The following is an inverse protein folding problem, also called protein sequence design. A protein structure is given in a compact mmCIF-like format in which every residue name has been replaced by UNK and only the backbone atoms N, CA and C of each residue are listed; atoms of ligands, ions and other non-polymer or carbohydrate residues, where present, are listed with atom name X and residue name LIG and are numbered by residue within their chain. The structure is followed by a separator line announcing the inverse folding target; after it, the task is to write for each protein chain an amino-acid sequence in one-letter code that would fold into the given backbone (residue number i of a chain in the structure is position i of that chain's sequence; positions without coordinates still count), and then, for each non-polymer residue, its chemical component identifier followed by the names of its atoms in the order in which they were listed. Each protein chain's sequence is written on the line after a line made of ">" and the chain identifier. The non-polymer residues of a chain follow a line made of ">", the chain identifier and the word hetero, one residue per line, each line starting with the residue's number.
data_IF_398006359245
#
_entry.id   IF_398006359245
#
_cell.length_a   1.000
_cell.length_b   1.000
_cell.length_c   1.000
_cell.angle_alpha   90.00
_cell.angle_beta   90.00
_cell.angle_gamma   90.00
#
_symmetry.space_group_name_H-M   'P 1'
#
loop_
_entity.id
_entity.type
_entity.pdbx_description
1 polymer ?
#
# COMPACT_ATOMS: atom_id res chain seq x y z
N UNK A 1 -11.90 8.46 5.95
CA UNK A 1 -10.35 7.91 6.09
C UNK A 1 -9.75 9.26 6.63
N UNK A 2 -9.49 8.57 7.69
CA UNK A 2 -7.81 9.78 8.58
C UNK A 2 -6.98 8.64 8.49
N UNK A 3 -5.52 9.85 8.49
CA UNK A 3 -3.96 9.06 8.09
C UNK A 3 -3.64 9.55 8.90
N UNK A 4 -2.20 9.50 9.81
CA UNK A 4 -1.50 10.21 11.03
C UNK A 4 0.67 9.81 10.05
N UNK A 5 0.63 10.92 10.28
CA UNK A 5 1.95 11.15 9.81
C UNK A 5 3.23 10.64 9.29
N UNK A 6 4.23 11.17 8.95
CA UNK A 6 5.28 11.83 8.68
C UNK A 6 5.81 11.71 7.09
N UNK A 7 6.67 12.62 6.29
CA UNK A 7 7.43 12.80 5.42
C UNK A 7 6.15 13.81 4.80
N UNK A 8 6.36 15.22 4.13
CA UNK A 8 5.15 16.14 3.42
C UNK A 8 4.96 15.42 1.67
N UNK A 9 6.46 15.33 1.28
CA UNK A 9 6.47 15.25 -0.61
C UNK A 9 5.53 13.83 -0.95
N UNK A 10 5.47 13.08 -0.07
CA UNK A 10 4.75 11.22 -0.36
C UNK A 10 3.60 11.84 -0.03
N UNK A 11 2.88 11.91 1.59
CA UNK A 11 1.63 12.41 1.67
C UNK A 11 0.43 12.98 0.97
N UNK A 12 1.33 14.05 0.19
CA UNK A 12 0.46 15.02 -0.52
C UNK A 12 0.01 14.15 -1.94
N UNK A 13 0.14 13.18 -2.97
CA UNK A 13 0.08 12.58 -3.61
C UNK A 13 -0.98 11.57 -2.94
N UNK A 14 -1.25 10.92 -1.98
CA UNK A 14 -2.12 10.20 -1.37
C UNK A 14 -3.28 10.80 -1.43
N UNK A 15 -3.49 12.48 -0.24
CA UNK A 15 -4.27 12.92 -0.04
C UNK A 15 -5.08 13.57 -1.32
N UNK A 16 -3.96 14.00 -2.29
CA UNK A 16 -4.97 14.52 -3.66
C UNK A 16 -5.36 13.62 -4.00
N UNK A 17 -5.18 12.44 -4.47
CA UNK A 17 -5.65 11.69 -5.05
C UNK A 17 -6.90 10.90 -3.91
N UNK A 18 -6.98 10.99 -3.28
CA UNK A 18 -8.26 10.36 -2.63
C UNK A 18 -9.05 11.49 -2.24
N UNK A 19 -8.91 13.32 -2.28
CA UNK A 19 -9.86 14.03 -2.10
C UNK A 19 -10.54 14.42 -3.68
N UNK A 20 -9.56 14.16 -4.96
CA UNK A 20 -10.02 14.83 -6.08
C UNK A 20 -10.86 13.03 -6.40
N UNK A 21 -10.63 12.09 -6.14
CA UNK A 21 -11.61 10.87 -7.31
C UNK A 21 -12.45 10.42 -5.90
N UNK A 22 -12.60 10.74 -4.32
CA UNK A 22 -13.27 9.94 -3.77
C UNK A 22 -14.56 10.49 -3.17
N UNK A 23 -15.03 11.68 -3.78
CA UNK A 23 -16.42 12.31 -3.69
C UNK A 23 -17.72 11.37 -3.51
N UNK A 24 -17.36 9.88 -3.91
CA UNK A 24 -18.79 9.28 -4.16
C UNK A 24 -18.37 8.05 -3.01
N UNK A 25 -17.27 7.54 -2.44
CA UNK A 25 -17.07 6.87 -1.56
C UNK A 25 -16.77 7.13 -0.14
N UNK A 26 -16.01 8.77 0.00
CA UNK A 26 -15.61 9.17 1.02
C UNK A 26 -16.03 10.82 1.66
N UNK A 27 -16.72 10.54 2.80
CA UNK A 27 -17.30 11.77 3.13
C UNK A 27 -16.79 12.89 3.66
N UNK A 28 -15.22 12.64 4.21
CA UNK A 28 -13.99 13.06 5.19
C UNK A 28 -12.75 12.56 5.33
N UNK A 29 -12.25 13.43 5.27
CA UNK A 29 -10.54 13.15 5.16
C UNK A 29 -10.04 13.92 7.17
N UNK A 30 -9.81 12.63 8.07
CA UNK A 30 -9.02 13.30 8.90
C UNK A 30 -7.33 12.97 8.76
N UNK A 31 -6.83 14.44 9.22
CA UNK A 31 -5.60 13.85 9.20
C UNK A 31 -5.17 14.47 10.89
N UNK A 32 -3.79 13.72 10.71
CA UNK A 32 -3.45 14.12 12.14
C UNK A 32 -1.41 14.15 11.78
N UNK A 33 -1.05 14.90 11.74
CA UNK A 33 0.59 15.12 12.33
C UNK A 33 1.34 15.57 13.38
N UNK A 34 2.25 14.68 13.74
CA UNK A 34 2.69 15.45 15.01
C UNK A 34 3.44 16.52 15.17
N UNK A 35 4.00 16.97 14.19
CA UNK A 35 4.83 18.23 13.84
C UNK A 35 4.30 20.01 13.33
N UNK A 36 3.93 20.69 14.44
CA UNK A 36 3.15 22.07 14.65
C UNK A 36 2.92 22.68 13.01
N UNK A 37 1.95 23.28 12.77
CA UNK A 37 1.50 23.86 11.63
C UNK A 37 1.52 22.64 10.67
N UNK A 38 1.47 21.43 10.26
CA UNK A 38 1.68 20.96 9.56
C UNK A 38 0.07 20.64 8.72
N UNK A 39 -0.48 19.84 9.78
CA UNK A 39 -2.31 19.37 9.63
C UNK A 39 -3.15 20.78 9.52
N UNK A 40 -2.40 21.98 9.69
CA UNK A 40 -3.41 23.35 9.38
C UNK A 40 -2.90 23.46 8.14
N UNK A 41 -1.28 23.34 7.40
CA UNK A 41 -1.26 23.84 6.28
C UNK A 41 -2.02 22.60 5.22
N UNK A 42 -2.09 21.40 5.74
CA UNK A 42 -2.55 20.27 4.78
C UNK A 42 -4.18 20.42 4.50
N UNK A 43 -5.27 20.83 5.56
CA UNK A 43 -6.17 21.43 5.75
C UNK A 43 -6.62 22.36 5.30
N UNK A 44 -5.80 23.71 5.26
CA UNK A 44 -5.94 24.77 4.37
C UNK A 44 -5.62 24.66 2.69
N UNK A 45 -4.50 24.24 2.16
CA UNK A 45 -4.20 24.05 0.97
C UNK A 45 -5.43 22.97 0.38
N UNK A 46 -5.64 21.99 1.10
CA UNK A 46 -6.68 21.16 0.08
C UNK A 46 -7.86 21.62 -0.13
N UNK A 47 -8.64 21.98 1.71
CA UNK A 47 -9.77 22.40 1.09
C UNK A 47 -9.63 23.81 0.00
N UNK A 48 -9.10 24.58 -0.36
CA UNK A 48 -8.60 25.08 -1.51
C UNK A 48 -9.27 25.03 -2.71
N UNK A 49 -9.01 23.30 -2.91
CA UNK A 49 -9.73 22.72 -4.10
C UNK A 49 -10.65 22.31 -4.35
N UNK A 50 -11.71 22.96 -4.59
CA UNK A 50 -12.98 23.30 -5.19
C UNK A 50 -13.76 22.85 -6.66
N UNK A 51 -13.86 21.93 -6.63
CA UNK A 51 -15.65 22.69 -8.34
C UNK A 51 -15.95 23.95 -8.41
N UNK A 52 -15.78 24.39 -9.55
CA UNK A 52 -16.76 25.86 -9.33
C UNK A 52 -18.28 25.35 -9.05
N UNK A 53 -18.99 24.83 -8.01
CA UNK A 53 -20.10 24.83 -7.69
C UNK A 53 -20.36 22.76 -8.48
N UNK A 54 -21.16 21.86 -7.90
CA UNK A 54 -21.32 22.23 -6.32
C UNK A 54 -19.85 22.09 -5.49
N UNK A 55 -20.00 22.82 -4.43
CA UNK A 55 -19.08 22.68 -3.38
C UNK A 55 -18.96 21.89 -2.86
N UNK A 56 -20.09 20.76 -2.07
CA UNK A 56 -19.89 19.42 -1.82
C UNK A 56 -19.20 18.04 -2.12
N UNK A 57 -19.07 18.38 -3.31
CA UNK A 57 -18.48 17.38 -4.39
C UNK A 57 -17.21 16.31 -3.96
N UNK A 58 -16.55 17.33 -3.26
CA UNK A 58 -15.69 16.95 -2.71
C UNK A 58 -15.62 16.56 -1.29
N UNK A 59 -14.75 15.63 -0.63
CA UNK A 59 -15.11 15.23 0.82
C UNK A 59 -13.76 16.73 1.29
N UNK A 60 -14.48 16.74 2.81
CA UNK A 60 -13.69 17.64 3.27
C UNK A 60 -12.66 17.11 4.01
N UNK A 61 -11.73 18.22 3.94
CA UNK A 61 -10.22 17.57 4.96
C UNK A 61 -10.50 18.62 6.51
N UNK A 62 -10.47 17.63 7.44
CA UNK A 62 -10.26 18.09 9.01
C UNK A 62 -9.50 17.37 9.74
N UNK A 63 -8.68 18.65 10.40
CA UNK A 63 -7.54 18.14 11.45
C UNK A 63 -8.48 17.36 12.39
N UNK A 64 -7.63 16.06 12.82
CA UNK A 64 -8.17 15.17 14.03
C UNK A 64 -7.05 15.18 15.03
N UNK A 65 -7.57 14.48 16.25
CA UNK A 65 -6.80 14.48 17.71
C UNK A 65 -6.21 13.17 17.33
N UNK A 66 -5.02 12.68 18.56
CA UNK A 66 -4.45 11.35 18.18
C UNK A 66 -5.10 10.31 18.55
N UNK A 67 -6.50 11.07 19.56
CA UNK A 67 -7.41 10.52 20.35
C UNK A 67 -8.33 10.04 19.28
N UNK A 68 -8.52 10.76 18.33
CA UNK A 68 -9.67 10.07 17.13
C UNK A 68 -9.41 9.44 15.64
N UNK A 69 -7.93 9.14 15.47
CA UNK A 69 -7.45 8.38 15.01
C UNK A 69 -8.15 7.48 14.33
N UNK A 70 -8.68 6.70 15.27
CA UNK A 70 -9.58 5.31 14.91
C UNK A 70 -11.01 5.60 15.07
N UNK A 71 -11.31 6.70 15.27
CA UNK A 71 -13.08 6.96 14.78
C UNK A 71 -13.45 6.70 13.59
N UNK A 72 -12.66 6.63 12.58
CA UNK A 72 -13.24 6.31 11.34
C UNK A 72 -13.39 5.02 10.63
N UNK A 73 -13.80 4.88 9.53
CA UNK A 73 -14.01 3.84 8.72
C UNK A 73 -12.59 3.05 7.94
N UNK A 74 -11.43 3.58 7.55
CA UNK A 74 -10.68 3.21 7.09
C UNK A 74 -9.27 4.46 8.11
N UNK A 75 -8.35 3.42 8.26
CA UNK A 75 -7.03 4.28 8.84
C UNK A 75 -6.37 3.93 8.29
N UNK A 76 -5.37 5.13 7.76
CA UNK A 76 -3.85 4.71 6.51
C UNK A 76 -2.64 5.27 7.47
N UNK A 77 -1.78 4.26 7.85
CA UNK A 77 -1.04 4.18 8.02
C UNK A 77 0.32 4.59 6.81
N UNK A 78 0.53 6.05 7.19
CA UNK A 78 1.31 6.25 5.92
C UNK A 78 3.04 7.26 6.63
N UNK A 79 3.26 6.83 8.19
CA UNK A 79 4.05 7.35 8.62
C UNK A 79 5.67 6.47 8.16
N UNK A 80 6.30 7.05 8.18
CA UNK A 80 8.09 6.67 8.13
C UNK A 80 8.82 7.21 8.89
N UNK A 81 9.90 6.47 9.91
CA UNK A 81 10.69 7.24 10.62
C UNK A 81 12.16 7.56 10.08
N UNK A 82 12.05 6.36 8.94
CA UNK A 82 13.21 6.67 8.02
C UNK A 82 13.34 6.06 6.35
N UNK A 83 13.52 7.36 5.84
CA UNK A 83 13.63 6.80 4.25
C UNK A 83 14.79 6.54 3.83
N UNK A 84 15.34 5.73 3.16
CA UNK A 84 16.84 5.70 3.27
C UNK A 84 17.47 6.47 2.13
N UNK A 85 18.46 7.08 2.43
CA UNK A 85 19.37 8.22 0.98
C UNK A 85 19.58 7.40 0.06
N UNK A 86 19.50 8.04 -1.36
CA UNK A 86 19.55 7.60 -2.58
C UNK A 86 21.10 6.85 -2.85
N UNK A 87 22.16 7.14 -1.98
CA UNK A 87 22.89 6.72 -1.92
C UNK A 87 23.26 5.24 -1.58
N UNK A 88 23.03 4.89 -0.90
CA UNK A 88 22.47 3.21 -0.08
C UNK A 88 22.23 2.07 -0.66
N UNK A 89 23.23 1.63 -1.80
CA UNK A 89 23.23 0.53 -2.37
C UNK A 89 22.20 -0.97 -1.92
N UNK A 90 22.67 -1.42 -0.48
CA UNK A 90 22.12 -2.56 -0.17
C UNK A 90 21.27 -2.98 0.79
N UNK A 91 21.53 -4.23 0.56
CA UNK A 91 20.20 -4.92 1.15
C UNK A 91 19.68 -4.79 2.73
N UNK A 92 21.09 -4.25 3.31
CA UNK A 92 21.22 -4.23 4.67
C UNK A 92 19.45 -2.72 5.28
N UNK A 93 19.80 -1.82 4.19
CA UNK A 93 19.16 -0.53 4.41
C UNK A 93 17.72 -1.28 4.38
N UNK A 94 16.99 -2.04 3.65
CA UNK A 94 15.42 -2.40 3.92
C UNK A 94 15.45 -2.72 5.12
N UNK A 95 15.69 -3.99 5.69
CA UNK A 95 15.64 -4.64 6.90
C UNK A 95 16.09 -3.36 7.98
N UNK A 96 17.33 -2.48 7.91
CA UNK A 96 16.83 -1.30 8.79
C UNK A 96 15.52 -0.57 8.71
N UNK A 97 15.19 -0.07 7.98
CA UNK A 97 14.25 0.73 7.14
C UNK A 97 12.63 -0.09 7.81
N UNK A 98 12.78 -1.69 8.00
CA UNK A 98 11.72 -2.49 8.42
C UNK A 98 11.52 -2.16 9.65
N UNK A 99 12.78 -2.51 10.66
CA UNK A 99 12.59 -2.45 12.07
C UNK A 99 12.42 -1.29 12.50
N UNK A 100 12.81 0.35 12.04
CA UNK A 100 11.83 1.55 12.93
C UNK A 100 11.13 1.65 12.18
N UNK A 101 10.08 1.30 10.91
CA UNK A 101 8.75 1.20 10.47
C UNK A 101 8.05 0.21 11.65
N UNK A 102 8.47 -1.05 11.53
CA UNK A 102 7.86 -1.84 12.53
C UNK A 102 7.58 -1.45 14.24
N UNK A 103 8.30 -0.53 14.46
CA UNK A 103 7.82 -0.41 15.87
C UNK A 103 7.25 0.99 15.67
N UNK A 104 6.93 1.76 14.93
CA UNK A 104 6.02 2.69 14.69
C UNK A 104 4.42 2.20 14.39
N UNK A 105 4.65 1.04 13.42
CA UNK A 105 3.26 0.28 13.37
C UNK A 105 3.10 -0.74 14.33
N UNK A 106 3.52 -1.28 14.98
CA UNK A 106 3.12 -1.90 16.37
C UNK A 106 2.80 -0.86 17.38
N UNK A 107 3.21 0.45 17.97
CA UNK A 107 2.78 1.72 18.47
C UNK A 107 1.09 2.17 18.09
N UNK A 108 0.93 1.85 16.40
CA UNK A 108 -0.49 2.50 15.94
C UNK A 108 -1.53 0.84 16.39
N UNK A 109 -0.70 0.15 15.96
CA UNK A 109 -1.74 -1.17 15.92
C UNK A 109 -1.66 -1.14 17.59
N UNK A 110 -1.46 -1.05 18.47
CA UNK A 110 -1.95 -1.11 19.31
C UNK A 110 -3.07 -0.19 20.21
N UNK A 111 -2.51 1.02 19.53
CA UNK A 111 -4.07 2.09 19.71
C UNK A 111 -4.47 1.69 19.09
N UNK A 112 -5.01 0.64 17.70
CA UNK A 112 -5.69 0.36 16.98
C UNK A 112 -7.03 -0.39 17.83
N UNK A 113 -5.90 -1.62 18.69
CA UNK A 113 -6.78 -2.85 19.71
C UNK A 113 -7.24 -1.86 21.32
N UNK A 114 -6.40 -0.78 21.60
CA UNK A 114 -7.60 0.00 22.61
C UNK A 114 -8.72 0.76 22.28
N UNK A 115 -8.54 0.95 21.33
CA UNK A 115 -10.12 1.53 20.45
C UNK A 115 -10.68 0.68 19.98
N UNK A 116 -10.50 -0.81 20.43
CA UNK A 116 -11.67 -1.67 19.83
C UNK A 116 -11.62 -1.49 18.40
N UNK A 117 -10.98 -1.26 17.74
CA UNK A 117 -10.79 -0.59 15.94
C UNK A 117 -11.81 -1.81 15.34
N UNK A 118 -12.69 -1.05 14.46
CA UNK A 118 -13.73 -2.31 13.22
C UNK A 118 -13.08 -1.97 12.13
N UNK A 119 -12.58 -1.01 11.84
CA UNK A 119 -12.70 -0.36 10.08
C UNK A 119 -11.41 -1.20 9.72
N UNK A 120 -10.95 -0.69 8.43
CA UNK A 120 -9.71 -0.73 7.51
C UNK A 120 -8.44 -0.06 7.85
N UNK A 121 -7.20 -1.08 8.54
CA UNK A 121 -6.45 -0.82 8.82
C UNK A 121 -5.32 -0.79 7.67
N UNK A 122 -5.02 0.65 6.73
CA UNK A 122 -4.60 0.67 5.70
C UNK A 122 -3.16 0.73 6.03
N UNK A 123 -2.26 0.09 5.37
CA UNK A 123 -0.49 0.23 5.42
C UNK A 123 0.18 0.69 4.02
N UNK A 124 0.64 1.89 4.13
CA UNK A 124 0.75 2.86 2.42
C UNK A 124 2.30 2.59 3.00
N UNK A 125 3.14 2.15 3.90
CA UNK A 125 4.80 2.95 3.89
C UNK A 125 4.99 1.04 4.11
N UNK A 126 6.86 1.67 3.29
CA UNK A 126 7.40 0.61 3.09
C UNK A 126 7.98 0.13 4.13
N UNK A 127 8.75 -1.07 4.45
CA UNK A 127 7.99 -2.05 3.16
C UNK A 127 6.71 -2.58 3.73
N UNK A 128 5.52 -2.87 2.89
CA UNK A 128 4.62 -2.67 2.65
C UNK A 128 3.69 -4.17 3.73
N UNK A 129 4.47 -5.05 2.73
CA UNK A 129 3.65 -6.20 3.22
C UNK A 129 4.18 -7.07 4.39
N UNK A 130 5.68 -6.74 4.93
CA UNK A 130 6.07 -7.25 6.24
C UNK A 130 5.20 -6.44 7.09
N UNK A 131 5.47 -5.25 6.71
CA UNK A 131 4.60 -4.34 8.22
C UNK A 131 2.92 -4.51 8.44
N UNK A 132 2.24 -5.07 7.46
CA UNK A 132 0.97 -5.51 7.41
C UNK A 132 0.70 -6.66 8.40
N UNK A 133 1.86 -7.84 8.46
CA UNK A 133 2.51 -8.62 9.51
C UNK A 133 2.36 -8.16 10.15
N UNK A 134 3.18 -7.06 10.46
CA UNK A 134 3.86 -6.64 12.07
C UNK A 134 2.24 -6.19 13.32
N UNK A 135 1.64 -5.12 11.87
CA UNK A 135 0.21 -4.41 12.52
C UNK A 135 -0.40 -5.40 12.83
N UNK A 136 -1.05 -6.74 12.29
CA UNK A 136 -1.19 -7.57 12.71
C UNK A 136 -0.95 -8.13 14.11
N UNK A 137 0.46 -8.72 14.04
CA UNK A 137 0.88 -9.65 14.96
C UNK A 137 0.71 -8.76 16.41
N UNK A 138 1.44 -7.37 15.98
CA UNK A 138 1.21 -6.71 17.53
C UNK A 138 -0.15 -6.09 17.77
N UNK A 139 -1.31 -5.85 17.29
CA UNK A 139 -2.23 -5.44 17.37
C UNK A 139 -2.70 -6.56 18.47
N UNK A 140 -2.51 -7.97 18.10
CA UNK A 140 -3.03 -9.08 18.68
C UNK A 140 -2.03 -9.61 19.80
N UNK A 141 -0.93 -8.88 20.39
CA UNK A 141 -0.11 -9.01 21.20
C UNK A 141 -0.49 -8.73 22.56
N UNK A 142 -1.23 -9.22 23.90
CA UNK A 142 -1.62 -8.49 24.79
C UNK A 142 -0.35 -7.64 25.74
N UNK A 143 -0.77 -6.99 26.55
CA UNK A 143 0.12 -6.46 27.41
C UNK A 143 1.29 -7.17 28.04
N UNK A 144 1.10 -8.17 28.46
CA UNK A 144 1.81 -9.67 28.99
C UNK A 144 2.87 -10.06 28.18
N UNK A 145 2.77 -9.92 26.72
CA UNK A 145 3.63 -10.45 25.53
C UNK A 145 2.73 -11.11 24.88
N UNK A 146 2.03 -11.91 25.13
CA UNK A 146 1.11 -13.05 25.23
C UNK A 146 0.48 -12.33 23.69
N UNK A 147 0.35 -13.54 22.70
CA UNK A 147 -0.98 -13.65 21.72
C UNK A 147 -2.32 -14.23 22.40
N UNK A 148 -3.16 -12.83 22.29
CA UNK A 148 -4.63 -13.15 22.90
C UNK A 148 -5.58 -13.30 21.95
N UNK A 149 -5.21 -12.86 20.67
CA UNK A 149 -6.11 -12.01 19.42
C UNK A 149 -7.06 -11.70 19.54
N UNK A 150 -6.84 -10.48 21.01
CA UNK A 150 -7.92 -9.66 20.78
C UNK A 150 -7.86 -8.24 19.94
N UNK A 151 -6.99 -8.51 18.99
CA UNK A 151 -6.92 -6.90 18.26
C UNK A 151 -7.45 -7.41 16.70
N UNK A 152 -7.09 -7.03 15.37
CA UNK A 152 -7.55 -6.29 14.35
C UNK A 152 -7.77 -8.21 13.83
N UNK A 153 -8.50 -8.05 12.88
CA UNK A 153 -8.41 -9.49 12.27
C UNK A 153 -7.57 -9.20 10.83
N UNK A 154 -7.48 -10.79 10.53
CA UNK A 154 -6.38 -10.59 8.98
C UNK A 154 -7.45 -9.99 8.11
N UNK A 155 -8.75 -9.68 8.09
CA UNK A 155 -8.90 -8.88 6.85
C UNK A 155 -9.48 -7.39 6.87
N UNK A 156 -9.09 -7.09 8.47
CA UNK A 156 -8.98 -5.61 8.08
C UNK A 156 -7.59 -5.44 7.74
N UNK A 157 -6.79 -5.43 7.38
CA UNK A 157 -5.08 -5.28 7.63
C UNK A 157 -5.33 -5.41 5.96
N UNK A 158 -4.92 -4.09 5.21
CA UNK A 158 -4.51 -3.98 3.79
C UNK A 158 -3.18 -2.87 3.65
N UNK A 159 -2.36 -3.80 2.82
CA UNK A 159 -1.05 -2.80 1.90
C UNK A 159 -1.38 -2.36 0.86
N UNK A 160 -1.23 -1.80 0.47
CA UNK A 160 -1.33 -0.57 -0.62
C UNK A 160 -0.02 -0.25 -1.26
N UNK A 161 1.18 -1.63 -1.98
CA UNK A 161 2.20 -0.59 -2.79
C UNK A 161 2.48 -1.73 -3.85
N UNK A 162 1.15 -2.73 -4.23
CA UNK A 162 1.71 -3.53 -5.12
C UNK A 162 0.97 -2.74 -6.69
N UNK A 163 -0.13 -1.89 -6.33
CA UNK A 163 -0.65 -0.78 -7.57
C UNK A 163 0.66 -0.31 -8.43
N UNK A 164 1.65 0.28 -7.98
CA UNK A 164 2.83 0.80 -8.54
C UNK A 164 3.16 0.15 -9.12
N UNK A 165 3.72 -1.21 -8.90
CA UNK A 165 4.20 -2.09 -9.36
C UNK A 165 3.19 -2.81 -10.95
N UNK A 166 2.20 -2.71 -10.51
CA UNK A 166 1.44 -3.57 -11.42
C UNK A 166 1.34 -2.27 -12.78
N UNK A 167 1.38 -1.03 -12.78
CA UNK A 167 1.59 0.10 -13.42
C UNK A 167 2.51 0.54 -13.37
N UNK A 168 3.82 0.20 -13.24
CA UNK A 168 4.41 0.19 -13.78
C UNK A 168 5.44 -1.02 -14.70
N UNK A 169 4.74 -1.89 -14.85
CA UNK A 169 4.80 -3.41 -15.68
C UNK A 169 3.77 -2.74 -17.20
N UNK A 170 2.59 -2.60 -16.36
CA UNK A 170 1.35 -1.98 -17.78
C UNK A 170 2.27 -0.87 -18.61
N UNK A 171 3.04 0.24 -17.90
CA UNK A 171 3.97 1.40 -18.70
C UNK A 171 5.06 0.72 -19.70
N UNK A 172 5.95 -0.21 -19.26
CA UNK A 172 6.51 -1.13 -20.06
C UNK A 172 6.06 -2.23 -21.09
N UNK A 173 5.26 -2.49 -20.93
CA UNK A 173 3.84 -2.85 -21.71
C UNK A 173 3.92 -2.44 -22.83
N UNK A 174 3.19 -1.61 -22.63
CA UNK A 174 2.86 0.06 -23.65
C UNK A 174 3.97 0.41 -24.81
N UNK A 175 5.44 -0.08 -24.08
CA UNK A 175 6.70 0.40 -24.84
C UNK A 175 7.42 -0.24 -25.72
N UNK A 176 7.14 -1.95 -25.40
CA UNK A 176 7.78 -3.25 -26.34
C UNK A 176 6.60 -4.06 -25.98
N UNK A 177 6.72 -4.36 -27.12
CA UNK A 177 5.50 -5.36 -27.97
C UNK A 177 5.81 -6.77 -27.56
N UNK A 178 6.87 -6.70 -27.13
CA UNK A 178 7.07 -8.55 -26.20
C UNK A 178 6.10 -8.83 -25.26
N UNK A 179 6.05 -7.74 -24.54
CA UNK A 179 5.29 -7.55 -22.99
C UNK A 179 3.85 -6.95 -22.93
N UNK A 180 3.20 -6.96 -24.36
CA UNK A 180 1.75 -6.46 -24.64
C UNK A 180 0.63 -7.39 -23.94
N UNK A 181 1.03 -8.77 -24.37
CA UNK A 181 0.10 -9.32 -23.53
C UNK A 181 -0.20 -9.16 -21.97
N UNK A 182 0.71 -8.53 -21.31
CA UNK A 182 0.90 -7.94 -19.90
C UNK A 182 -0.84 -7.34 -19.88
N UNK A 183 -0.96 -6.21 -20.47
CA UNK A 183 -1.93 -5.10 -21.05
C UNK A 183 -3.81 -6.17 -20.85
N UNK A 184 -3.54 -7.30 -20.97
CA UNK A 184 -4.94 -7.82 -21.04
C UNK A 184 -4.94 -8.97 -20.52
N UNK A 185 -4.19 -9.94 -20.18
CA UNK A 185 -3.71 -11.47 -19.36
C UNK A 185 -2.92 -11.28 -18.54
N UNK A 186 -1.62 -10.35 -17.91
CA UNK A 186 -1.08 -10.07 -17.25
C UNK A 186 -1.49 -9.96 -15.86
N UNK A 187 -0.61 -10.31 -14.78
CA UNK A 187 -0.78 -10.31 -13.55
C UNK A 187 0.55 -9.85 -12.39
N UNK A 188 0.28 -9.35 -11.83
CA UNK A 188 0.96 -8.39 -10.63
C UNK A 188 1.08 -9.32 -9.37
N UNK A 189 1.70 -9.60 -8.67
CA UNK A 189 1.93 -10.61 -7.46
C UNK A 189 2.73 -10.08 -6.76
N UNK A 190 2.55 -10.34 -5.07
CA UNK A 190 4.10 -10.37 -4.18
C UNK A 190 4.03 -8.88 -3.65
N UNK A 191 5.72 -8.66 -2.91
CA UNK A 191 5.56 -7.48 -2.14
C UNK A 191 6.01 -6.24 -3.23
N UNK A 192 5.90 -4.94 -3.03
CA UNK A 192 6.39 -3.84 -3.50
C UNK A 192 8.10 -3.85 -3.43
N UNK A 193 8.82 -4.76 -4.26
CA UNK A 193 10.20 -4.62 -4.30
C UNK A 193 11.13 -5.93 -5.22
N UNK A 194 11.69 -6.42 -4.23
CA UNK A 194 12.71 -7.33 -4.69
C UNK A 194 12.05 -8.69 -5.13
N UNK A 195 11.30 -9.25 -4.30
CA UNK A 195 10.64 -10.88 -4.28
C UNK A 195 8.92 -10.17 -5.17
N UNK A 196 8.95 -8.83 -5.94
CA UNK A 196 7.64 -8.94 -7.00
C UNK A 196 7.61 -10.23 -7.59
N UNK A 197 6.58 -10.73 -8.24
CA UNK A 197 6.41 -11.69 -9.64
C UNK A 197 5.53 -10.53 -10.58
N UNK A 198 5.68 -10.57 -11.55
CA UNK A 198 4.99 -10.24 -12.77
C UNK A 198 5.00 -11.57 -13.62
N UNK A 199 3.35 -11.70 -13.98
CA UNK A 199 2.73 -12.65 -15.13
C UNK A 199 3.20 -11.89 -16.11
N UNK A 200 3.89 -12.13 -17.59
CA UNK A 200 3.62 -11.20 -18.70
C UNK A 200 2.39 -11.44 -19.30
N UNK A 201 1.54 -13.05 -19.12
CA UNK A 201 0.25 -13.43 -19.19
C UNK A 201 -0.02 -14.40 -18.31
N UNK A 202 -1.36 -14.74 -18.15
CA UNK A 202 -1.82 -16.20 -17.13
C UNK A 202 -2.03 -17.20 -18.23
N UNK A 203 -2.51 -16.63 -19.52
CA UNK A 203 -2.52 -18.01 -20.39
C UNK A 203 -1.24 -18.75 -21.46
N UNK A 204 -0.83 -17.84 -21.79
CA UNK A 204 0.61 -17.89 -22.20
C UNK A 204 1.71 -17.47 -21.38
N UNK A 205 1.73 -17.88 -20.19
CA UNK A 205 3.42 -17.69 -19.63
C UNK A 205 3.69 -17.57 -19.97
N UNK A 206 5.32 -17.21 -20.02
CA UNK A 206 6.52 -17.23 -20.49
C UNK A 206 7.48 -16.85 -19.26
N UNK A 207 8.75 -17.42 -18.64
CA UNK A 207 8.95 -17.65 -17.64
C UNK A 207 10.10 -15.95 -18.08
N UNK A 208 10.35 -15.95 -18.94
CA UNK A 208 12.06 -15.15 -19.40
C UNK A 208 11.31 -14.08 -19.84
N UNK A 209 10.50 -14.00 -20.48
CA UNK A 209 9.52 -12.42 -20.68
C UNK A 209 9.06 -11.88 -19.23
N UNK A 210 8.30 -12.81 -18.46
CA UNK A 210 8.12 -12.25 -16.87
C UNK A 210 8.86 -12.06 -16.45
N UNK A 211 10.40 -12.54 -16.11
CA UNK A 211 11.14 -12.08 -14.79
C UNK A 211 12.06 -11.01 -15.85
N UNK A 212 11.81 -10.60 -17.04
CA UNK A 212 12.51 -9.81 -17.30
C UNK A 212 11.53 -8.17 -17.40
N UNK A 213 9.84 -8.17 -17.64
CA UNK A 213 9.12 -7.09 -17.37
C UNK A 213 9.45 -6.86 -15.56
N UNK A 214 9.30 -7.95 -14.83
CA UNK A 214 9.13 -7.88 -13.45
C UNK A 214 10.64 -7.00 -12.55
N UNK A 215 11.66 -7.22 -13.51
CA UNK A 215 13.00 -6.45 -13.12
C UNK A 215 12.98 -4.82 -13.46
N UNK A 216 12.36 -4.59 -15.07
CA UNK A 216 11.58 -3.47 -15.40
C UNK A 216 11.17 -2.78 -14.30
N UNK A 217 10.20 -3.86 -13.64
CA UNK A 217 8.85 -2.72 -12.68
C UNK A 217 9.89 -2.48 -11.21
N UNK A 218 10.34 -3.44 -10.77
CA UNK A 218 11.07 -3.04 -9.69
C UNK A 218 12.28 -2.11 -10.11
N UNK A 219 12.97 -1.91 -11.23
CA UNK A 219 14.34 -1.07 -11.33
C UNK A 219 13.37 0.46 -11.90
N UNK A 220 12.22 0.46 -11.76
CA UNK A 220 11.58 1.59 -12.57
C UNK A 220 11.53 2.81 -11.76
N UNK A 221 12.29 2.85 -10.49
CA UNK A 221 12.21 4.08 -9.57
C UNK A 221 13.83 4.80 -9.94
N UNK A 222 14.75 3.56 -10.50
CA UNK A 222 16.14 3.74 -10.70
C UNK A 222 16.41 4.97 -11.42
N UNK A 223 15.15 5.02 -12.56
CA UNK A 223 15.35 5.38 -13.94
C UNK A 223 15.21 7.11 -14.01
N UNK A 224 14.51 7.49 -12.81
CA UNK A 224 14.73 9.28 -12.67
C UNK A 224 16.08 9.64 -12.20
N UNK A 225 16.63 8.35 -11.44
CA UNK A 225 17.91 8.75 -10.91
C UNK A 225 18.79 9.05 -11.81
N UNK A 226 18.20 8.36 -12.75
CA UNK A 226 19.69 8.27 -14.09
C UNK A 226 19.61 9.39 -14.85
N UNK A 227 18.22 10.47 -14.88
CA UNK A 227 17.95 11.19 -15.83
C UNK A 227 18.45 12.50 -14.81
N UNK A 228 19.02 12.37 -13.27
CA UNK A 228 19.62 13.19 -12.63
C UNK A 228 18.23 14.32 -11.77
N UNK A 229 17.15 13.61 -11.40
CA UNK A 229 16.16 14.07 -10.67
C UNK A 229 16.00 13.04 -9.48
N UNK A 230 14.97 14.04 -8.59
CA UNK A 230 14.42 13.35 -7.05
C UNK A 230 12.92 12.92 -8.01
N UNK A 231 12.61 12.27 -7.08
CA UNK A 231 11.04 11.70 -7.57
C UNK A 231 10.17 12.93 -7.23
N UNK A 232 9.84 13.54 -7.92
CA UNK A 232 8.91 14.87 -7.53
C UNK A 232 7.36 14.29 -6.96
N UNK A 233 6.96 13.64 -8.10
CA UNK A 233 5.35 13.41 -8.00
C UNK A 233 5.62 11.37 -7.26
N UNK A 234 4.95 11.05 -6.58
CA UNK A 234 5.35 9.97 -5.78
C UNK A 234 4.24 8.86 -6.55
N UNK A 235 4.66 8.03 -7.58
CA UNK A 235 3.81 7.36 -8.29
C UNK A 235 3.20 6.46 -7.31
N UNK A 236 4.10 6.00 -6.20
CA UNK A 236 3.50 4.51 -5.58
C UNK A 236 2.65 5.35 -4.37
N UNK A 237 2.61 6.40 -4.20
CA UNK A 237 1.56 6.90 -3.09
C UNK A 237 0.43 7.44 -4.06
N UNK A 238 0.43 7.94 -5.60
CA UNK A 238 -0.87 8.09 -5.94
C UNK A 238 -1.85 7.01 -6.68
N UNK A 239 -0.78 5.39 -7.04
CA UNK A 239 -1.08 4.62 -6.84
C UNK A 239 -1.86 3.66 -6.23
N UNK A 240 -1.37 4.01 -5.09
CA UNK A 240 -1.67 3.55 -3.40
C UNK A 240 -3.31 4.44 -3.31
N UNK A 241 -3.48 5.39 -3.48
CA UNK A 241 -4.86 5.96 -3.56
C UNK A 241 -5.72 5.95 -4.31
N UNK A 242 -5.27 5.16 -5.64
CA UNK A 242 -6.33 4.67 -6.72
C UNK A 242 -7.00 3.27 -6.48
N UNK A 243 -5.61 2.52 -5.72
CA UNK A 243 -5.85 1.11 -5.24
C UNK A 243 -6.81 0.68 -4.15
N UNK A 244 -6.59 2.11 -3.26
CA UNK A 244 -7.88 2.35 -2.23
C UNK A 244 -9.09 2.74 -2.45
N UNK A 245 -8.93 3.97 -3.34
CA UNK A 245 -10.60 3.63 -4.54
C UNK A 245 -11.07 2.76 -4.67
N UNK A 246 -10.73 1.90 -5.54
CA UNK A 246 -10.95 0.70 -5.87
C UNK A 246 -11.11 -0.08 -4.67
N UNK A 247 -10.85 -0.40 -3.60
CA UNK A 247 -10.80 -1.03 -2.52
C UNK A 247 -12.25 -0.81 -2.03
N UNK A 248 -12.22 0.54 -1.90
CA UNK A 248 -13.87 1.27 -0.95
C UNK A 248 -15.02 0.88 -1.95
N UNK A 249 -14.86 0.98 -3.55
CA UNK A 249 -16.08 0.51 -4.01
C UNK A 249 -16.13 -0.99 -4.22
N UNK A 250 -15.28 -1.86 -3.43
CA UNK A 250 -15.68 -2.94 -4.18
C UNK A 250 -15.04 -3.65 -5.10
N UNK A 251 -14.15 -2.51 -5.79
CA UNK A 251 -14.31 -3.31 -7.21
C UNK A 251 -12.74 -3.38 -7.17
N UNK A 252 -12.18 -4.36 -8.25
CA UNK A 252 -10.68 -5.21 -8.30
C UNK A 252 -9.93 -4.76 -8.23
N UNK A 253 -8.69 -4.62 -7.59
CA UNK A 253 -7.32 -3.41 -7.69
C UNK A 253 -6.56 -4.78 -6.92
N UNK A 254 -5.43 -3.95 -6.66
CA UNK A 254 -3.95 -4.61 -6.66
C UNK A 254 -3.75 -4.01 -5.10
N UNK A 255 -4.02 -4.97 -3.85
CA UNK A 255 -3.35 -4.61 -2.61
C UNK A 255 -3.25 -6.17 -1.94
N UNK A 256 -1.91 -5.90 -0.82
CA UNK A 256 -1.80 -6.71 0.17
C UNK A 256 -2.72 -7.29 1.01
N UNK A 257 -2.64 -8.69 0.57
CA UNK A 257 -4.32 -9.08 1.68
C UNK A 257 -3.13 -10.28 2.74
N UNK A 258 -3.80 -10.85 3.59
CA UNK A 258 -3.40 -12.17 3.89
C UNK A 258 -3.53 -13.47 3.17
N UNK A 259 -2.89 -14.20 2.85
CA UNK A 259 -2.95 -14.97 2.27
C UNK A 259 -1.86 -16.31 2.72
N UNK A 260 -2.30 -17.84 3.66
CA UNK A 260 -1.74 -18.74 4.23
C UNK A 260 -0.30 -18.11 5.05
N UNK A 261 -0.61 -17.18 5.82
CA UNK A 261 0.55 -16.98 7.37
C UNK A 261 1.31 -15.67 6.34
N UNK A 262 1.01 -15.62 5.41
CA UNK A 262 1.36 -14.14 5.32
C UNK A 262 0.52 -12.54 4.44
N UNK A 263 1.36 -11.55 4.31
CA UNK A 263 0.57 -10.31 3.56
C UNK A 263 1.54 -10.70 2.27
N UNK A 264 0.88 -10.76 1.12
CA UNK A 264 1.46 -10.70 -0.06
C UNK A 264 0.40 -10.31 -1.05
N UNK A 265 0.56 -9.64 -1.77
CA UNK A 265 -0.09 -8.24 -3.11
C UNK A 265 -0.32 -9.57 -4.15
N UNK A 266 -1.32 -9.13 -4.11
CA UNK A 266 -2.31 -9.69 -5.72
C UNK A 266 -3.55 -8.82 -5.61
N UNK A 267 -4.19 -9.57 -6.73
CA UNK A 267 -5.25 -8.49 -7.94
C UNK A 267 -6.51 -9.14 -6.75
N UNK A 268 -7.23 -8.85 -5.83
CA UNK A 268 -8.53 -8.58 -4.89
C UNK A 268 -9.62 -7.86 -4.99
N UNK A 269 -10.70 -7.54 -4.33
CA UNK A 269 -11.41 -6.80 -4.14
C UNK A 269 -12.14 -7.56 -2.22
N UNK A 270 -12.80 -6.28 -1.85
CA UNK A 270 -13.59 -6.15 -0.79
C UNK A 270 -15.11 -6.05 -0.65
N UNK A 271 -16.09 -7.05 -0.30
CA UNK A 271 -17.10 -7.10 -0.32
C UNK A 271 -17.82 -7.73 1.08
N UNK A 272 -19.08 -7.00 1.30
CA UNK A 272 -19.56 -7.25 2.63
C UNK A 272 -19.56 -8.48 3.18
N UNK A 273 -19.51 -9.78 2.12
CA UNK A 273 -18.83 -10.81 2.90
C UNK A 273 -17.20 -11.33 2.57
N UNK A 274 -16.33 -10.33 2.77
CA UNK A 274 -15.63 -10.68 3.01
C UNK A 274 -14.34 -10.38 1.74
N UNK A 275 -13.07 -10.79 1.79
CA UNK A 275 -12.26 -10.68 0.69
C UNK A 275 -12.09 -11.74 -0.48
N UNK A 276 -12.35 -11.39 -1.52
CA UNK A 276 -12.45 -11.86 -2.85
C UNK A 276 -10.97 -12.23 -3.59
N UNK A 277 -10.19 -13.22 -3.80
CA UNK A 277 -9.21 -13.42 -4.50
C UNK A 277 -9.94 -13.65 -5.73
N UNK A 278 -9.14 -13.25 -7.34
CA UNK A 278 -9.30 -13.75 -8.21
C UNK A 278 -8.27 -15.07 -8.43
N UNK A 279 -9.23 -15.90 -8.66
CA UNK A 279 -8.88 -17.63 -9.31
C UNK A 279 -8.64 -17.43 -10.37
N UNK A 280 -7.42 -17.92 -10.90
CA UNK A 280 -6.57 -17.73 -11.59
C UNK A 280 -5.87 -19.61 -11.69
N UNK A 281 -6.01 -20.22 -13.55
CA UNK A 281 -5.17 -21.25 -13.88
C UNK A 281 -3.69 -20.77 -13.71
N UNK A 282 -2.77 -20.69 -12.60
CA UNK A 282 -1.66 -20.57 -12.63
C UNK A 282 -0.85 -21.61 -13.09
N UNK A 283 -0.16 -21.21 -14.13
CA UNK A 283 0.92 -22.12 -14.81
C UNK A 283 2.03 -22.89 -13.69
N UNK A 284 2.30 -24.07 -13.71
CA UNK A 284 3.52 -24.27 -12.74
C UNK A 284 4.72 -23.78 -12.23
N UNK A 285 5.53 -23.17 -13.35
CA UNK A 285 6.61 -22.23 -13.19
C UNK A 285 6.00 -20.96 -12.31
N UNK A 286 4.79 -20.78 -12.56
CA UNK A 286 4.52 -19.05 -11.91
C UNK A 286 4.15 -19.53 -10.38
N UNK A 287 3.49 -20.62 -10.37
CA UNK A 287 3.47 -21.40 -8.95
C UNK A 287 4.48 -21.35 -7.97
N UNK A 288 5.47 -21.77 -8.26
CA UNK A 288 6.76 -22.03 -7.91
C UNK A 288 7.87 -20.81 -7.12
N UNK A 289 7.76 -19.78 -8.56
CA UNK A 289 8.08 -18.60 -8.07
C UNK A 289 7.11 -17.94 -6.98
N UNK A 290 5.90 -17.88 -7.33
CA UNK A 290 4.86 -16.98 -6.17
C UNK A 290 5.12 -18.27 -4.60
N UNK A 291 5.68 -19.39 -4.99
CA UNK A 291 5.77 -20.13 -3.58
C UNK A 291 7.03 -19.65 -2.97
N UNK A 292 8.16 -19.40 -3.63
CA UNK A 292 9.29 -18.84 -3.01
C UNK A 292 9.01 -17.32 -2.44
N UNK A 293 8.13 -16.81 -3.26
CA UNK A 293 8.09 -15.31 -2.85
C UNK A 293 7.18 -14.91 -1.90
N UNK A 294 6.52 -16.59 -1.11
CA UNK A 294 5.69 -16.14 0.07
C UNK A 294 6.45 -16.95 1.54
N UNK A 295 7.76 -18.27 0.96
CA UNK A 295 8.30 -18.45 1.67
C UNK A 295 9.64 -17.30 2.55
N UNK A 296 9.94 -16.64 1.39
CA UNK A 296 10.68 -15.33 1.70
C UNK A 296 9.93 -14.57 2.85
N UNK A 297 9.04 -13.88 2.30
CA UNK A 297 7.72 -13.39 3.71
C UNK A 297 7.83 -14.20 4.77
N UNK A 298 7.18 -15.35 4.33
CA UNK A 298 7.35 -16.02 5.97
C UNK A 298 8.36 -15.68 6.89
N UNK A 299 10.10 -16.13 5.94
CA UNK A 299 11.18 -15.70 6.86
C UNK A 299 11.37 -14.49 7.97
N UNK A 300 10.67 -13.59 7.20
CA UNK A 300 10.93 -11.80 7.68
C UNK A 300 10.55 -11.84 9.02
N UNK A 301 11.12 -12.22 10.05
CA UNK A 301 10.34 -11.88 11.62
C UNK A 301 10.10 -10.36 12.04
#
# INVERSE_FOLDING_TARGET
>A
VRSSAASDVYKRQLLMGLRLMGGDVISSIGICDLREGVAQRWEFELNQIQLPGPYDALPPVEIVSPEQLFDGDVFLFCASRFVPDTAVKTGDVRMAQYRLNRELAALYAQKARQARYRGLFCVVSDPVDPLCRAVLTESNRAPSGEMDYQGLFSHQVRGFGLGVMNARAAYYARKDPRFASFLTDGRSFGPHGEDLVIANSIRNYDDALSRQLTEQAVRANLRMRELGFKPYIAPALSSGALSLLLCLRGQWHCSSTYLDGVFMGARNRVLPTGTELERLPLPRQLQDRLQTTMDRLRAID
#
